data_IF_883763867523
#
_entry.id   IF_883763867523
#
_cell.length_a   1.000
_cell.length_b   1.000
_cell.length_c   1.000
_cell.angle_alpha   90.00
_cell.angle_beta   90.00
_cell.angle_gamma   90.00
#
_symmetry.space_group_name_H-M   'P 1'
#
loop_
_entity.id
_entity.type
_entity.pdbx_description
1 polymer ?
#
# COMPACT_ATOMS: atom_id res chain seq x y z
N UNK A 1 -6.90 9.60 11.10
CA UNK A 1 -6.99 10.32 9.76
C UNK A 1 -5.49 10.64 9.67
N UNK A 2 -4.88 10.82 8.37
CA UNK A 2 -3.47 11.30 8.75
C UNK A 2 -3.45 12.55 8.68
N UNK A 3 -2.20 12.85 9.47
CA UNK A 3 -2.12 14.29 9.27
C UNK A 3 -1.10 14.82 8.22
N UNK A 4 -1.17 16.17 8.50
CA UNK A 4 -0.74 17.06 7.15
C UNK A 4 1.22 17.12 7.90
N UNK A 5 1.35 16.94 8.63
CA UNK A 5 2.70 16.52 9.35
C UNK A 5 3.26 15.74 7.92
N UNK A 6 2.74 14.29 8.29
CA UNK A 6 3.05 13.26 7.22
C UNK A 6 3.08 13.59 5.93
N UNK A 7 2.61 14.33 5.42
CA UNK A 7 2.49 14.99 3.95
C UNK A 7 3.79 15.75 3.86
N UNK A 8 3.91 16.80 4.46
CA UNK A 8 4.71 17.69 4.65
C UNK A 8 6.17 16.96 4.60
N UNK A 9 6.28 16.12 5.53
CA UNK A 9 7.65 14.98 5.70
C UNK A 9 7.91 14.97 4.21
N UNK A 10 7.12 14.50 3.93
CA UNK A 10 7.32 13.10 2.26
C UNK A 10 7.52 14.59 1.60
N UNK A 11 6.98 15.47 1.54
CA UNK A 11 7.35 16.68 0.40
C UNK A 11 9.09 17.36 0.84
N UNK A 12 8.88 17.48 1.50
CA UNK A 12 10.39 18.03 1.98
C UNK A 12 11.39 16.63 1.57
N UNK A 13 11.14 15.82 1.95
CA UNK A 13 12.12 14.54 1.66
C UNK A 13 12.38 14.23 -0.52
N UNK A 14 11.17 14.15 -0.83
CA UNK A 14 11.26 14.41 -2.20
C UNK A 14 12.03 15.86 -2.57
N UNK A 15 12.52 16.71 -2.28
CA UNK A 15 12.96 17.87 -2.40
C UNK A 15 14.87 17.72 -1.97
N UNK A 16 14.86 17.03 -0.44
CA UNK A 16 16.06 16.74 0.02
C UNK A 16 16.53 15.25 0.15
N UNK A 17 16.27 14.55 -0.94
CA UNK A 17 16.59 13.12 -0.88
C UNK A 17 17.78 12.58 -0.99
N UNK A 18 18.52 12.57 0.53
CA UNK A 18 20.01 12.60 0.10
C UNK A 18 20.38 11.98 2.10
N UNK A 19 21.18 11.47 2.11
CA UNK A 19 20.98 10.76 3.49
C UNK A 19 21.60 12.00 4.26
N UNK A 20 22.56 13.03 4.40
CA UNK A 20 22.81 13.99 5.12
C UNK A 20 21.73 14.53 6.10
N UNK A 21 20.04 15.04 5.02
CA UNK A 21 18.95 15.61 5.22
C UNK A 21 18.52 14.78 6.12
N UNK A 22 18.57 13.35 5.55
CA UNK A 22 17.55 13.06 6.50
C UNK A 22 18.34 12.22 8.15
N UNK A 23 19.24 12.22 7.46
CA UNK A 23 19.89 12.23 9.14
C UNK A 23 19.60 13.43 10.08
N UNK A 24 19.56 14.42 9.63
CA UNK A 24 19.52 15.42 10.85
C UNK A 24 17.98 15.86 10.46
N UNK A 25 16.88 15.30 9.89
CA UNK A 25 15.51 15.09 10.22
C UNK A 25 15.03 14.37 10.62
N UNK A 26 15.88 12.89 11.10
CA UNK A 26 15.00 11.56 11.65
C UNK A 26 13.84 11.74 12.28
N UNK A 27 13.65 12.54 13.49
CA UNK A 27 12.68 12.83 13.94
C UNK A 27 11.25 13.11 13.55
N UNK A 28 11.80 14.20 12.84
CA UNK A 28 10.56 14.07 11.65
C UNK A 28 9.61 12.71 10.86
N UNK A 29 11.14 12.19 10.26
CA UNK A 29 10.95 10.84 9.65
C UNK A 29 10.21 9.74 10.70
N UNK A 30 10.32 9.75 12.44
CA UNK A 30 9.60 8.91 13.05
C UNK A 30 8.05 9.30 13.29
N UNK A 31 8.56 10.48 13.31
CA UNK A 31 7.19 11.10 13.80
C UNK A 31 6.10 10.95 12.84
N UNK A 32 6.28 11.22 11.59
CA UNK A 32 5.51 10.83 10.39
C UNK A 32 5.29 9.56 10.02
N UNK A 33 5.83 8.38 10.35
CA UNK A 33 6.07 7.19 10.34
C UNK A 33 5.28 6.74 11.29
N UNK A 34 5.34 6.81 12.34
CA UNK A 34 4.41 6.42 13.57
C UNK A 34 3.20 7.14 13.22
N UNK A 35 2.49 7.88 12.92
CA UNK A 35 1.37 8.78 12.09
C UNK A 35 1.03 7.74 10.99
N UNK A 36 1.29 7.18 10.04
CA UNK A 36 1.39 6.56 9.08
C UNK A 36 1.05 4.95 10.09
N UNK A 37 1.63 4.95 10.96
CA UNK A 37 1.31 3.14 11.59
C UNK A 37 -0.08 3.08 12.24
N UNK A 38 -0.67 4.47 12.81
CA UNK A 38 -2.00 4.06 13.54
C UNK A 38 -2.79 4.52 12.26
N UNK A 39 -2.69 4.96 11.13
CA UNK A 39 -3.37 4.85 10.32
C UNK A 39 -3.65 3.82 9.91
N UNK A 40 -2.58 2.50 9.17
CA UNK A 40 -2.08 1.62 8.95
C UNK A 40 -3.63 0.38 9.72
N UNK A 41 -3.48 0.49 11.34
CA UNK A 41 -3.78 -0.27 12.46
C UNK A 41 -5.37 0.31 11.83
N UNK A 42 -5.87 1.66 11.98
CA UNK A 42 -7.60 2.22 11.51
C UNK A 42 -7.59 1.34 10.72
N UNK A 43 -7.24 1.51 9.61
CA UNK A 43 -7.59 0.47 8.27
C UNK A 43 -7.95 -0.70 8.31
N UNK A 44 -6.71 -1.54 9.04
CA UNK A 44 -6.95 -2.88 9.16
C UNK A 44 -7.61 -2.91 9.88
N UNK A 45 -8.76 -2.60 11.10
CA UNK A 45 -9.26 -2.65 11.44
C UNK A 45 -10.58 -2.51 10.68
N UNK A 46 -11.15 -1.60 9.88
CA UNK A 46 -11.88 -1.40 9.10
C UNK A 46 -12.08 -2.38 7.82
N UNK A 47 -11.24 -2.56 7.48
CA UNK A 47 -10.63 -3.78 6.33
C UNK A 47 -11.43 -5.51 7.32
N UNK A 48 -11.41 -5.28 7.87
CA UNK A 48 -11.49 -6.88 9.16
C UNK A 48 -12.97 -6.95 9.57
N UNK A 49 -13.65 -6.16 9.50
CA UNK A 49 -15.07 -5.94 9.43
C UNK A 49 -15.59 -6.51 8.66
N UNK A 50 -15.21 -6.87 7.58
CA UNK A 50 -15.57 -7.35 5.50
C UNK A 50 -14.19 -8.85 5.02
N UNK A 51 -13.53 -8.87 5.74
CA UNK A 51 -12.81 -9.87 5.53
C UNK A 51 -11.79 -10.09 6.71
N UNK A 52 -12.06 -10.93 7.24
CA UNK A 52 -11.22 -11.67 8.39
C UNK A 52 -10.06 -12.16 8.24
N UNK A 53 -9.74 -12.31 7.36
CA UNK A 53 -8.42 -12.83 6.76
C UNK A 53 -7.12 -12.18 7.06
N UNK A 54 -7.62 -10.44 7.46
CA UNK A 54 -6.43 -9.41 7.78
C UNK A 54 -6.56 -9.52 9.51
N UNK A 55 -7.52 -10.08 10.58
CA UNK A 55 -7.65 -9.94 11.54
C UNK A 55 -6.82 -10.28 12.29
N UNK A 56 -6.00 -9.43 13.36
CA UNK A 56 -5.36 -9.45 14.13
C UNK A 56 -3.51 -9.14 12.86
N UNK A 57 -3.53 -8.43 12.12
CA UNK A 57 -2.00 -7.87 11.99
C UNK A 57 -1.72 -6.82 12.48
N UNK A 58 -0.55 -6.70 12.41
CA UNK A 58 -0.07 -5.93 13.03
C UNK A 58 0.40 -4.66 11.64
N UNK A 59 0.71 -3.23 11.97
CA UNK A 59 0.88 -2.49 11.21
C UNK A 59 2.25 -2.60 10.32
N UNK A 60 3.25 -2.76 11.57
CA UNK A 60 4.80 -3.35 10.82
C UNK A 60 5.20 -4.45 10.13
N UNK A 61 4.12 -5.22 9.94
CA UNK A 61 3.98 -6.12 8.94
C UNK A 61 3.13 -5.97 7.51
N UNK A 62 3.04 -4.76 7.56
CA UNK A 62 2.04 -4.21 6.24
C UNK A 62 2.86 -3.03 5.68
N UNK A 63 3.57 -2.26 6.46
CA UNK A 63 4.53 -1.41 6.28
C UNK A 63 5.53 -1.50 5.42
N UNK A 64 6.01 -0.88 4.56
CA UNK A 64 7.56 -1.14 3.54
C UNK A 64 8.18 0.17 3.48
N UNK A 65 9.20 -0.38 3.91
CA UNK A 65 10.57 0.47 4.59
C UNK A 65 10.58 1.51 3.54
N UNK A 66 11.17 2.81 4.28
CA UNK A 66 11.43 3.90 3.25
C UNK A 66 12.61 3.80 2.58
N UNK A 67 13.46 3.27 3.03
CA UNK A 67 14.85 3.06 2.37
C UNK A 67 14.81 2.34 1.08
N UNK A 68 15.04 2.97 -0.15
CA UNK A 68 15.10 2.29 -1.48
C UNK A 68 16.29 1.31 -1.77
N UNK A 69 15.78 0.05 -2.59
CA UNK A 69 16.91 -0.43 -2.92
C UNK A 69 17.66 -0.24 -4.21
N UNK A 70 18.58 0.46 -4.06
CA UNK A 70 19.15 1.24 -5.48
C UNK A 70 20.27 0.40 -6.17
N UNK A 71 20.24 -0.96 -5.81
CA UNK A 71 21.69 -1.50 -6.75
C UNK A 71 21.26 -1.35 -7.80
N UNK A 72 19.82 -1.72 -8.87
CA UNK A 72 19.91 -2.32 -9.91
C UNK A 72 18.84 -0.98 -10.65
N UNK A 73 19.23 0.01 -9.79
CA UNK A 73 18.12 1.04 -10.31
C UNK A 73 18.84 1.96 -10.99
N UNK A 74 18.24 2.83 -11.99
CA UNK A 74 19.49 4.06 -12.55
C UNK A 74 18.92 5.16 -11.85
N UNK A 75 17.73 5.41 -10.80
CA UNK A 75 17.42 6.10 -9.71
C UNK A 75 18.72 6.20 -8.43
N UNK A 76 19.57 6.78 -8.30
CA UNK A 76 20.58 6.46 -6.57
C UNK A 76 19.74 6.91 -6.12
N UNK A 77 18.56 7.66 -5.55
CA UNK A 77 18.26 8.57 -4.60
C UNK A 77 17.86 7.47 -3.15
N UNK A 78 18.65 7.55 -2.40
CA UNK A 78 18.51 6.94 -1.54
C UNK A 78 16.98 6.50 -0.82
N UNK A 79 15.86 6.88 -0.89
CA UNK A 79 14.60 6.98 -0.39
C UNK A 79 13.40 6.58 -0.89
N UNK A 80 12.60 6.28 -0.55
CA UNK A 80 11.23 6.69 -1.11
C UNK A 80 10.53 7.94 -0.71
N UNK A 81 9.95 8.28 -1.78
CA UNK A 81 8.91 9.68 -1.24
C UNK A 81 7.40 9.28 -1.31
N UNK A 82 7.24 8.07 -0.74
CA UNK A 82 5.91 7.46 -0.89
C UNK A 82 6.23 6.90 0.65
N UNK A 83 5.12 6.82 1.69
CA UNK A 83 4.93 5.59 2.30
C UNK A 83 3.60 4.36 1.59
N UNK A 84 3.99 3.34 2.01
CA UNK A 84 2.87 2.29 1.40
C UNK A 84 2.46 0.96 2.50
N UNK A 85 1.73 -0.03 2.45
CA UNK A 85 1.62 -0.77 3.53
C UNK A 85 0.80 -1.90 2.33
N UNK A 86 1.05 -3.19 2.42
CA UNK A 86 0.17 -4.19 1.73
C UNK A 86 -0.78 -5.11 2.80
N UNK A 87 -1.63 -5.03 3.13
CA UNK A 87 -2.38 -5.85 4.01
C UNK A 87 -3.50 -6.92 3.39
N UNK A 88 -2.39 -7.98 3.67
CA UNK A 88 -3.30 -9.48 3.47
C UNK A 88 -3.20 -10.16 4.56
N UNK A 89 -3.46 -11.49 4.48
CA UNK A 89 -3.02 -12.53 5.96
C UNK A 89 -1.98 -12.69 5.90
N UNK A 90 -0.64 -12.36 5.14
CA UNK A 90 0.47 -12.22 5.85
C UNK A 90 1.49 -11.27 5.78
N UNK A 91 0.41 -10.07 5.34
CA UNK A 91 1.25 -8.47 5.37
C UNK A 91 2.21 -9.06 4.06
N UNK A 92 2.86 -7.93 3.86
CA UNK A 92 3.97 -7.79 2.75
C UNK A 92 4.96 -8.86 2.47
N UNK A 93 4.95 -9.61 3.13
CA UNK A 93 5.67 -10.60 3.01
C UNK A 93 4.98 -11.91 2.00
N UNK A 94 3.63 -11.76 1.61
CA UNK A 94 2.92 -12.90 0.76
C UNK A 94 2.90 -12.15 -0.60
N UNK A 95 3.15 -12.90 -1.71
CA UNK A 95 2.16 -11.96 -2.88
C UNK A 95 0.89 -12.78 -3.45
N UNK A 96 0.02 -12.38 -2.25
CA UNK A 96 -1.00 -12.61 -2.36
C UNK A 96 -2.33 -11.56 -2.39
N UNK A 97 -3.69 -12.02 -3.16
CA UNK A 97 -4.77 -10.88 -3.56
C UNK A 97 -4.41 -10.19 -1.92
N UNK A 98 -5.04 -8.81 -1.70
CA UNK A 98 -5.15 -8.03 -0.46
C UNK A 98 -5.32 -6.95 -1.11
N UNK A 99 -5.53 -5.59 -0.15
CA UNK A 99 -5.26 -4.49 0.23
C UNK A 99 -3.73 -3.80 -0.13
N UNK A 100 -3.46 -2.35 -0.96
CA UNK A 100 -2.68 -1.91 -1.16
C UNK A 100 -3.11 -0.43 -0.91
N UNK A 101 -2.09 0.10 -0.15
CA UNK A 101 -2.05 1.60 0.22
C UNK A 101 -0.92 2.47 -0.12
N UNK A 102 -1.00 3.14 -0.86
CA UNK A 102 0.00 4.76 -1.32
C UNK A 102 -0.51 5.92 -0.57
N UNK A 103 0.54 6.69 -0.20
CA UNK A 103 0.60 7.58 0.13
C UNK A 103 1.89 8.24 0.17
N UNK A 104 1.80 9.91 -1.03
CA UNK A 104 2.66 10.27 -1.44
C UNK A 104 2.53 11.68 -1.54
N UNK A 105 3.33 12.61 -1.76
CA UNK A 105 2.80 14.21 -2.01
C UNK A 105 2.02 14.63 -2.73
N UNK A 106 2.06 13.37 -3.91
CA UNK A 106 1.32 13.87 -5.46
C UNK A 106 0.12 12.77 -5.56
N UNK A 107 0.09 12.06 -4.92
CA UNK A 107 -0.94 10.63 -5.20
C UNK A 107 -1.28 9.89 -3.36
N UNK A 108 -2.60 9.78 -3.70
CA UNK A 108 -2.88 9.06 -2.33
C UNK A 108 -4.09 7.58 -3.35
N UNK A 109 -4.17 6.78 -2.58
CA UNK A 109 -4.51 5.85 -3.44
C UNK A 109 -4.93 4.39 -2.71
N UNK A 110 -6.26 3.82 -2.36
CA UNK A 110 -6.75 2.16 -2.19
C UNK A 110 -6.55 1.25 -2.90
N UNK A 111 -6.11 0.30 -3.11
CA UNK A 111 -6.32 -0.54 -4.04
C UNK A 111 -6.35 -2.07 -4.01
N UNK A 112 -6.91 -2.98 -4.29
CA UNK A 112 -7.40 -4.19 -3.78
C UNK A 112 -6.86 -5.20 -5.06
N UNK A 113 -6.58 -6.26 -4.59
CA UNK A 113 -6.21 -6.94 -6.26
C UNK A 113 -4.52 -7.59 -5.55
N UNK A 114 -4.18 -8.77 -6.87
CA UNK A 114 -2.80 -9.64 -6.53
C UNK A 114 -1.76 -8.41 -7.77
N UNK A 115 -0.81 -8.11 -7.13
CA UNK A 115 0.20 -7.24 -7.63
C UNK A 115 1.46 -8.60 -8.16
N UNK A 116 1.61 -7.86 -9.82
CA UNK A 116 2.82 -9.03 -10.38
C UNK A 116 2.74 -10.23 -10.17
N UNK A 117 1.45 -11.25 -9.94
CA UNK A 117 1.82 -12.50 -9.76
C UNK A 117 2.22 -13.03 -11.05
N UNK A 118 2.89 -14.41 -10.78
CA UNK A 118 3.58 -15.55 -11.27
C UNK A 118 2.88 -16.13 -12.23
N UNK A 119 3.14 -16.28 -13.37
CA UNK A 119 2.76 -16.84 -14.76
C UNK A 119 1.56 -17.95 -14.34
N UNK A 120 2.27 -18.79 -13.54
CA UNK A 120 0.76 -20.26 -13.46
C UNK A 120 -0.01 -19.72 -12.12
N UNK A 121 0.29 -18.35 -11.14
CA UNK A 121 -0.59 -18.00 -10.61
C UNK A 121 -1.88 -17.18 -11.38
N UNK A 122 -1.52 -16.08 -12.28
CA UNK A 122 -2.20 -15.12 -13.54
C UNK A 122 -2.93 -16.74 -13.93
N UNK A 123 -2.45 -17.35 -14.37
CA UNK A 123 -3.57 -18.72 -14.62
C UNK A 123 -4.41 -19.18 -14.27
N UNK A 124 -4.17 -19.33 -12.93
CA UNK A 124 -5.51 -20.05 -12.02
C UNK A 124 -6.43 -18.69 -11.47
N UNK A 125 -5.61 -17.70 -11.17
CA UNK A 125 -6.90 -16.44 -11.20
C UNK A 125 -7.85 -16.67 -12.53
N UNK A 126 -7.30 -16.12 -13.52
CA UNK A 126 -8.26 -16.25 -14.99
C UNK A 126 -9.11 -17.67 -15.23
N UNK A 127 -8.52 -18.61 -15.17
CA UNK A 127 -9.25 -20.24 -15.08
C UNK A 127 -10.62 -19.94 -13.95
N UNK A 128 -10.33 -19.60 -12.64
CA UNK A 128 -11.35 -19.19 -11.61
C UNK A 128 -12.31 -18.24 -12.13
N UNK A 129 -11.74 -17.29 -12.69
CA UNK A 129 -12.82 -15.92 -13.04
C UNK A 129 -13.55 -16.53 -13.92
N UNK A 130 -13.03 -17.85 -15.40
CA UNK A 130 -13.86 -17.83 -16.15
C UNK A 130 -14.77 -19.18 -15.79
N UNK A 131 -14.77 -19.86 -15.33
CA UNK A 131 -15.52 -20.53 -14.34
C UNK A 131 -16.44 -19.84 -13.72
N UNK A 132 -15.97 -19.12 -12.89
CA UNK A 132 -17.56 -18.09 -11.72
C UNK A 132 -17.73 -17.06 -12.05
N UNK A 133 -17.38 -16.42 -13.98
CA UNK A 133 -17.77 -15.22 -14.39
C UNK A 133 -19.03 -14.64 -13.77
N UNK A 134 -20.15 -15.19 -13.75
CA UNK A 134 -21.35 -14.74 -13.02
C UNK A 134 -21.37 -14.12 -11.95
N UNK A 135 -20.74 -14.99 -10.49
CA UNK A 135 -20.42 -14.41 -9.77
C UNK A 135 -19.80 -13.34 -9.20
N UNK A 136 -18.66 -13.32 -10.15
CA UNK A 136 -17.52 -12.18 -10.13
C UNK A 136 -18.18 -10.71 -10.71
N UNK A 137 -19.12 -11.17 -11.87
CA UNK A 137 -19.93 -9.46 -12.31
C UNK A 137 -21.13 -9.43 -11.55
N UNK A 138 -21.88 -10.48 -11.07
CA UNK A 138 -22.86 -9.66 -9.77
C UNK A 138 -22.24 -9.09 -8.44
N UNK A 139 -21.21 -9.12 -8.28
CA UNK A 139 -20.47 -8.32 -7.05
C UNK A 139 -19.52 -7.11 -7.86
N UNK A 140 -19.02 -7.22 -9.19
CA UNK A 140 -18.42 -6.32 -9.76
C UNK A 140 -19.42 -4.87 -9.66
N UNK A 141 -20.64 -5.55 -10.58
CA UNK A 141 -21.76 -4.40 -10.49
C UNK A 141 -22.04 -3.64 -9.53
N UNK A 142 -22.12 -4.61 -7.94
CA UNK A 142 -22.73 -3.35 -6.95
C UNK A 142 -22.05 -2.49 -6.49
N UNK A 143 -20.33 -3.12 -6.90
CA UNK A 143 -19.04 -1.64 -6.95
C UNK A 143 -19.31 -1.08 -7.28
N UNK A 144 -19.60 -0.88 -8.76
CA UNK A 144 -19.99 0.24 -9.91
C UNK A 144 -21.12 1.26 -9.33
N UNK A 145 -21.85 0.95 -8.56
CA UNK A 145 -23.23 1.74 -8.17
C UNK A 145 -22.91 2.93 -7.29
N UNK A 146 -21.51 2.83 -6.82
CA UNK A 146 -20.95 3.90 -5.65
C UNK A 146 -19.23 4.10 -5.71
N UNK A 147 -19.04 5.13 -7.14
CA UNK A 147 -17.83 5.77 -6.99
C UNK A 147 -16.34 5.07 -7.05
N UNK A 148 -16.29 4.02 -7.78
CA UNK A 148 -14.53 3.94 -8.22
C UNK A 148 -14.20 4.40 -9.43
N UNK A 149 -13.91 5.30 -9.57
CA UNK A 149 -13.10 5.84 -10.64
C UNK A 149 -11.52 5.02 -10.79
N UNK A 150 -12.07 4.01 -11.47
CA UNK A 150 -10.51 3.26 -12.33
C UNK A 150 -9.90 4.02 -13.19
N UNK A 151 -8.82 4.50 -12.89
CA UNK A 151 -7.41 4.99 -13.65
C UNK A 151 -7.01 3.58 -14.64
N UNK A 152 -6.71 3.94 -15.63
CA UNK A 152 -6.05 2.66 -16.66
C UNK A 152 -4.76 3.47 -16.30
#
# INVERSE_FOLDING_TARGET
MLHKSTIDFLKKLKKNNNRDWFNANKKLYEDARYEFEVFVFELIQKIAEFDETVSGLEPKDCMFRIYKDVRFSKDKTPYKTNFGAAINRGGRKLSIAGYYLHISPDEYFLGSGLYMPAPDKLLAVRESIAVRSAKLDRKSTRLNSSDLVISY
#
